data_IF_010523085671
#
_entry.id   IF_010523085671
#
_cell.length_a   1.000
_cell.length_b   1.000
_cell.length_c   1.000
_cell.angle_alpha   90.00
_cell.angle_beta   90.00
_cell.angle_gamma   90.00
#
_symmetry.space_group_name_H-M   'P 1'
#
loop_
_entity.id
_entity.type
_entity.pdbx_description
1 polymer ?
#
# COMPACT_ATOMS: atom_id res chain seq x y z
N UNK A 1 -9.37 -10.09 -19.42
CA UNK A 1 -8.31 -10.73 -18.80
C UNK A 1 -7.85 -11.49 -20.05
N UNK A 2 -6.22 -11.55 -20.87
CA UNK A 2 -6.16 -12.79 -21.34
C UNK A 2 -5.63 -13.89 -20.57
N UNK A 3 -5.84 -14.94 -21.31
CA UNK A 3 -5.35 -16.20 -19.98
C UNK A 3 -4.18 -16.44 -19.35
N UNK A 4 -3.73 -15.95 -18.09
CA UNK A 4 -2.16 -15.95 -17.54
C UNK A 4 -2.22 -17.04 -17.24
N UNK A 5 -1.33 -18.27 -17.01
CA UNK A 5 -0.50 -19.04 -16.07
C UNK A 5 -0.79 -18.48 -14.54
N UNK A 6 -1.38 -19.24 -13.83
CA UNK A 6 -1.02 -19.00 -12.74
C UNK A 6 0.09 -19.38 -11.96
N UNK A 7 1.10 -20.19 -12.73
CA UNK A 7 2.82 -19.72 -12.76
C UNK A 7 3.08 -18.67 -13.39
N UNK A 8 3.14 -17.60 -14.27
CA UNK A 8 3.28 -16.28 -14.29
C UNK A 8 2.86 -15.18 -13.33
N UNK A 9 1.58 -15.37 -13.07
CA UNK A 9 1.01 -14.53 -11.87
C UNK A 9 1.70 -14.69 -10.37
N UNK A 10 2.03 -15.98 -10.10
CA UNK A 10 2.76 -16.26 -8.99
C UNK A 10 4.45 -15.62 -9.20
N UNK A 11 4.79 -15.57 -10.15
CA UNK A 11 6.33 -15.11 -10.99
C UNK A 11 5.97 -13.75 -10.07
N UNK A 12 4.70 -12.98 -11.15
CA UNK A 12 4.94 -11.18 -10.99
C UNK A 12 5.15 -11.24 -9.91
N UNK A 13 3.86 -11.72 -8.50
CA UNK A 13 3.84 -10.79 -7.18
C UNK A 13 4.99 -11.42 -6.50
N UNK A 14 5.43 -12.51 -6.60
CA UNK A 14 7.29 -12.68 -6.08
C UNK A 14 8.21 -11.44 -6.71
N UNK A 15 8.50 -11.17 -7.70
CA UNK A 15 9.44 -10.45 -8.53
C UNK A 15 8.61 -9.16 -8.25
N UNK A 16 7.96 -8.86 -7.94
CA UNK A 16 7.36 -7.28 -7.48
C UNK A 16 6.85 -6.72 -6.41
N UNK A 17 6.57 -7.49 -5.59
CA UNK A 17 6.19 -7.51 -4.15
C UNK A 17 7.09 -8.26 -3.16
N UNK A 18 7.80 -9.45 -3.30
CA UNK A 18 8.74 -9.81 -2.04
C UNK A 18 9.97 -10.18 -2.90
N UNK A 19 10.43 -9.77 -3.61
CA UNK A 19 11.87 -9.70 -3.89
C UNK A 19 12.18 -8.46 -3.45
N UNK A 20 12.09 -7.44 -4.21
CA UNK A 20 12.53 -5.97 -3.18
C UNK A 20 12.39 -6.01 -2.25
N UNK A 21 11.28 -6.30 -1.27
CA UNK A 21 11.85 -6.35 -0.02
C UNK A 21 12.41 -7.29 0.45
N UNK A 22 13.22 -8.40 0.23
CA UNK A 22 13.79 -9.48 0.87
C UNK A 22 15.38 -8.82 0.28
N UNK A 23 15.51 -8.28 -0.95
CA UNK A 23 16.47 -7.71 -0.89
C UNK A 23 16.97 -6.41 -0.03
N UNK A 24 16.46 -5.49 0.66
CA UNK A 24 16.47 -4.20 0.98
C UNK A 24 16.49 -5.20 2.96
N UNK A 25 15.79 -5.87 2.74
CA UNK A 25 16.07 -6.49 4.55
C UNK A 25 17.20 -7.28 4.86
N UNK A 26 17.38 -8.12 3.71
CA UNK A 26 19.05 -9.23 4.34
C UNK A 26 20.50 -7.96 3.68
N UNK A 27 20.17 -6.73 3.37
CA UNK A 27 20.94 -5.54 3.09
C UNK A 27 22.15 -6.12 1.93
N UNK A 28 21.12 -6.27 0.83
CA UNK A 28 21.62 -6.89 -0.60
C UNK A 28 21.91 -5.13 -0.72
N UNK A 29 20.54 -4.96 -1.13
CA UNK A 29 20.20 -3.37 -1.08
C UNK A 29 20.45 -2.30 0.05
N UNK A 30 20.62 -1.10 -0.10
CA UNK A 30 20.41 -0.81 1.16
C UNK A 30 19.47 0.13 0.82
N UNK A 31 18.61 0.68 1.84
CA UNK A 31 17.61 1.47 2.18
C UNK A 31 17.10 2.85 1.44
N UNK A 32 18.03 3.23 0.87
CA UNK A 32 18.36 4.80 -0.17
C UNK A 32 17.07 3.96 -1.48
N UNK A 33 16.91 2.56 -1.82
CA UNK A 33 17.01 2.11 -3.17
C UNK A 33 15.24 2.01 -2.98
N UNK A 34 14.71 1.93 -2.06
CA UNK A 34 13.20 1.43 -1.57
C UNK A 34 12.50 3.18 -2.96
N UNK A 35 12.41 3.74 -2.95
CA UNK A 35 11.76 5.02 -3.90
C UNK A 35 12.21 4.37 -5.29
N UNK A 36 13.33 3.77 -6.07
CA UNK A 36 13.78 3.51 -6.90
C UNK A 36 13.11 1.94 -7.25
N UNK A 37 13.34 1.38 -6.16
CA UNK A 37 12.64 -0.26 -6.52
C UNK A 37 11.30 -0.15 -6.38
N UNK A 38 10.08 0.98 -5.96
CA UNK A 38 8.84 0.65 -6.24
C UNK A 38 8.49 1.84 -7.58
N UNK A 39 9.82 2.58 -7.74
CA UNK A 39 9.89 3.18 -9.48
C UNK A 39 9.87 1.95 -10.57
N UNK A 40 10.62 0.91 -10.20
CA UNK A 40 10.95 0.06 -10.98
C UNK A 40 9.78 -1.34 -10.96
N UNK A 41 9.45 -1.18 -9.75
CA UNK A 41 8.02 -2.38 -9.49
C UNK A 41 6.91 -1.47 -10.16
N UNK A 42 6.54 0.02 -10.50
CA UNK A 42 5.56 0.62 -11.16
C UNK A 42 5.52 0.16 -12.70
N UNK A 43 6.89 0.60 -13.25
CA UNK A 43 6.88 0.49 -14.63
C UNK A 43 7.37 -1.10 -14.86
N UNK A 44 7.10 -1.82 -14.13
CA UNK A 44 7.03 -3.84 -14.34
C UNK A 44 5.48 -3.77 -14.86
N UNK A 45 4.73 -3.32 -13.77
CA UNK A 45 3.49 -3.43 -13.31
C UNK A 45 2.86 -2.49 -14.70
N UNK A 46 2.99 -1.11 -15.06
CA UNK A 46 2.53 -0.50 -16.13
C UNK A 46 2.88 -1.52 -17.69
N UNK A 47 3.86 -2.00 -17.73
CA UNK A 47 4.05 -2.39 -18.69
C UNK A 47 3.64 -3.88 -19.15
N UNK A 48 3.01 -4.66 -18.01
CA UNK A 48 2.36 -5.75 -17.96
C UNK A 48 0.93 -6.16 -18.04
N UNK A 49 -0.04 -3.99 -17.61
CA UNK A 49 -0.91 -3.95 -18.09
C UNK A 49 -1.02 -3.35 -19.29
N UNK A 50 -0.06 -2.53 -20.05
CA UNK A 50 -0.19 -2.22 -21.30
C UNK A 50 -0.16 -3.42 -22.07
N UNK A 51 0.70 -4.58 -21.62
CA UNK A 51 0.93 -5.77 -22.51
C UNK A 51 -0.34 -6.91 -22.79
N UNK A 52 -0.97 -6.67 -21.69
CA UNK A 52 -2.28 -7.77 -21.39
C UNK A 52 -3.17 -6.71 -21.66
N UNK A 53 -3.12 -5.26 -22.01
CA UNK A 53 -4.20 -4.66 -22.52
C UNK A 53 -5.70 -4.05 -21.60
N UNK A 54 -5.01 -4.15 -20.49
CA UNK A 54 -6.34 -3.82 -19.35
C UNK A 54 -7.04 -2.77 -19.70
N UNK A 55 -8.21 -2.64 -19.15
CA UNK A 55 -9.38 -1.69 -18.81
C UNK A 55 -8.85 -0.73 -17.66
N UNK A 56 -9.50 0.30 -18.05
CA UNK A 56 -9.26 1.59 -16.41
C UNK A 56 -10.52 0.94 -15.79
N UNK A 57 -11.48 0.10 -15.94
CA UNK A 57 -12.55 -0.50 -14.80
C UNK A 57 -11.78 -1.61 -14.05
N UNK A 58 -10.93 -2.52 -14.86
CA UNK A 58 -10.15 -3.94 -14.49
C UNK A 58 -8.74 -3.14 -13.69
N UNK A 59 -8.52 -1.82 -13.62
CA UNK A 59 -7.57 -1.30 -12.51
C UNK A 59 -8.17 -0.45 -11.71
N UNK A 60 -9.64 -0.15 -11.17
CA UNK A 60 -10.19 0.01 -10.53
C UNK A 60 -10.08 2.01 -10.54
N UNK A 61 -9.73 2.39 -11.57
CA UNK A 61 -9.27 4.03 -12.04
C UNK A 61 -11.51 4.01 -12.54
N UNK A 62 -12.15 4.31 -11.45
CA UNK A 62 -13.43 4.56 -11.72
C UNK A 62 -13.85 6.36 -10.85
N UNK A 63 -13.94 6.89 -11.71
CA UNK A 63 -14.73 8.49 -11.14
C UNK A 63 -16.32 8.29 -11.09
N UNK A 64 -16.81 7.45 -11.82
CA UNK A 64 -18.64 7.18 -11.42
C UNK A 64 -18.87 6.92 -10.15
N UNK A 65 -17.92 6.90 -9.49
CA UNK A 65 -18.85 5.90 -8.13
C UNK A 65 -18.09 6.95 -6.68
N UNK A 66 -17.62 7.92 -7.25
CA UNK A 66 -16.64 9.26 -6.44
C UNK A 66 -17.54 9.51 -4.65
N UNK A 67 -18.83 10.06 -5.56
CA UNK A 67 -19.06 10.41 -4.24
C UNK A 67 -20.29 9.56 -3.38
N UNK A 68 -20.55 8.61 -4.20
CA UNK A 68 -21.29 6.94 -3.29
C UNK A 68 -19.83 6.33 -2.69
N UNK A 69 -18.81 6.13 -2.31
CA UNK A 69 -17.75 5.95 -1.99
C UNK A 69 -17.07 7.16 -0.86
N UNK A 70 -17.16 7.99 -1.30
CA UNK A 70 -16.33 9.11 -0.52
C UNK A 70 -16.64 9.40 1.09
N UNK A 71 -17.96 8.64 1.52
CA UNK A 71 -18.55 9.28 2.78
C UNK A 71 -17.58 7.88 3.88
N UNK A 72 -17.45 6.33 2.74
CA UNK A 72 -16.80 5.91 3.31
C UNK A 72 -15.21 5.58 3.64
N UNK A 73 -14.90 6.06 2.62
CA UNK A 73 -13.11 6.56 2.72
C UNK A 73 -13.03 7.65 3.95
N UNK A 74 -13.70 8.52 3.38
CA UNK A 74 -13.56 9.88 5.11
C UNK A 74 -13.60 9.13 6.02
N UNK A 75 -15.02 8.76 6.61
CA UNK A 75 -15.06 7.64 7.73
C UNK A 75 -14.02 7.48 8.43
N UNK A 76 -13.50 6.23 7.44
CA UNK A 76 -12.49 5.13 7.21
C UNK A 76 -10.60 5.82 8.17
N UNK A 77 -10.76 6.90 6.98
CA UNK A 77 -9.62 7.93 7.57
C UNK A 77 -9.46 8.88 8.87
N UNK A 78 -10.27 9.03 8.93
CA UNK A 78 -10.89 10.05 10.26
C UNK A 78 -10.64 8.71 11.35
N UNK A 79 -11.36 7.86 11.46
CA UNK A 79 -11.59 6.70 11.99
C UNK A 79 -9.77 5.91 12.73
N UNK A 80 -8.78 5.89 11.62
CA UNK A 80 -7.82 5.70 11.53
C UNK A 80 -6.64 6.29 12.22
N UNK A 81 -7.09 8.03 11.54
CA UNK A 81 -5.82 9.07 11.67
C UNK A 81 -6.50 8.65 13.47
N UNK A 82 -7.51 8.99 13.91
CA UNK A 82 -8.04 8.85 15.91
C UNK A 82 -6.97 7.55 16.17
N UNK A 83 -7.34 6.52 15.55
CA UNK A 83 -6.59 5.59 16.44
C UNK A 83 -5.17 5.54 16.62
N UNK A 84 -4.21 5.89 15.52
CA UNK A 84 -3.15 6.72 15.61
C UNK A 84 -2.74 7.47 16.77
N UNK A 85 -3.45 8.80 17.21
CA UNK A 85 -2.96 9.43 18.08
C UNK A 85 -3.50 9.13 19.07
N UNK A 86 -4.77 8.23 19.45
CA UNK A 86 -4.48 7.37 20.56
C UNK A 86 -3.47 6.11 21.00
N UNK A 87 -3.06 5.59 19.98
CA UNK A 87 -2.28 4.71 19.98
C UNK A 87 -0.42 5.35 20.69
N UNK A 88 -0.45 6.13 19.82
CA UNK A 88 1.03 7.51 19.92
C UNK A 88 0.76 7.76 21.65
N UNK A 89 -0.40 8.08 21.92
CA UNK A 89 -0.68 8.56 23.47
C UNK A 89 0.03 7.69 24.42
N UNK A 90 -0.61 5.51 23.96
CA UNK A 90 -0.67 5.00 25.10
C UNK A 90 1.22 4.78 25.05
N UNK A 91 1.73 4.72 23.36
CA UNK A 91 2.96 3.71 23.73
C UNK A 91 4.13 4.90 23.51
N UNK A 92 4.06 6.61 23.59
CA UNK A 92 5.20 7.06 23.81
C UNK A 92 6.06 7.70 22.64
N UNK A 93 5.39 7.30 21.43
CA UNK A 93 6.41 7.33 20.59
C UNK A 93 7.56 8.65 20.29
N UNK A 94 8.64 8.57 19.95
CA UNK A 94 9.64 9.71 20.03
C UNK A 94 8.89 10.40 18.95
N UNK A 95 8.98 12.09 19.71
CA UNK A 95 8.43 13.39 18.71
C UNK A 95 9.68 12.94 17.48
N UNK A 96 9.45 13.25 15.96
CA UNK A 96 10.08 13.67 15.26
C UNK A 96 10.35 15.01 14.84
N UNK A 97 11.50 15.78 14.69
CA UNK A 97 11.71 16.99 14.15
C UNK A 97 11.07 17.22 13.00
N UNK A 98 9.70 17.91 13.76
CA UNK A 98 8.71 17.46 12.37
C UNK A 98 8.77 18.45 10.69
N UNK A 99 9.46 19.98 11.05
CA UNK A 99 9.72 20.88 10.05
C UNK A 99 10.74 20.40 9.17
N UNK A 100 12.00 19.77 9.51
CA UNK A 100 12.50 19.23 8.23
C UNK A 100 12.13 18.05 7.88
N UNK A 101 11.14 17.29 8.45
CA UNK A 101 10.76 16.08 7.65
C UNK A 101 9.82 16.59 7.18
N UNK A 102 8.89 17.16 7.44
CA UNK A 102 7.69 17.98 6.57
C UNK A 102 7.88 18.58 5.08
N UNK A 103 9.00 19.03 4.94
CA UNK A 103 9.63 19.99 4.40
C UNK A 103 10.16 18.73 2.88
N UNK A 104 10.84 17.85 3.46
CA UNK A 104 11.38 17.23 2.78
C UNK A 104 10.17 15.85 2.02
N UNK A 105 9.61 15.43 2.91
CA UNK A 105 8.87 14.38 2.91
C UNK A 105 7.29 14.33 2.33
N UNK A 106 6.74 15.26 2.88
CA UNK A 106 4.95 15.93 2.29
C UNK A 106 5.41 15.95 0.39
N UNK A 107 5.61 16.00 -0.74
CA UNK A 107 5.89 16.32 -1.81
C UNK A 107 5.59 14.44 -1.82
N UNK A 108 6.35 13.95 -1.44
CA UNK A 108 6.71 12.44 -1.68
C UNK A 108 5.80 11.57 -1.54
N UNK A 109 4.93 11.84 -0.31
CA UNK A 109 3.97 10.91 0.09
C UNK A 109 2.73 10.49 -0.48
N UNK A 110 2.36 11.79 -1.27
CA UNK A 110 1.08 11.28 -2.46
C UNK A 110 1.30 10.28 -3.45
N UNK A 111 2.01 10.66 -4.00
CA UNK A 111 2.71 9.80 -5.37
C UNK A 111 3.62 8.32 -5.07
N UNK A 112 4.00 8.52 -3.61
CA UNK A 112 4.42 6.69 -2.72
C UNK A 112 3.08 6.11 -2.84
N UNK A 113 2.41 6.85 -2.13
CA UNK A 113 0.74 6.59 -1.60
C UNK A 113 0.04 6.06 -3.11
N UNK A 114 0.16 6.92 -3.70
CA UNK A 114 -0.64 6.26 -5.12
C UNK A 114 0.09 5.34 -5.91
N UNK A 115 1.21 4.96 -5.94
CA UNK A 115 1.96 4.11 -6.55
C UNK A 115 1.82 2.59 -5.73
N UNK A 116 1.99 2.81 -4.24
CA UNK A 116 1.96 1.92 -3.40
C UNK A 116 0.17 1.14 -4.06
N UNK A 117 -0.86 2.27 -3.46
CA UNK A 117 -2.26 1.92 -3.79
C UNK A 117 -2.10 1.22 -5.68
N UNK A 118 -2.00 2.04 -6.14
CA UNK A 118 -1.89 1.23 -7.50
C UNK A 118 -1.19 -0.42 -7.68
N UNK A 119 -0.26 -0.62 -7.43
CA UNK A 119 0.50 -1.90 -7.40
C UNK A 119 -0.32 -2.68 -6.28
N UNK A 120 -0.48 -2.59 -5.29
CA UNK A 120 -1.68 -3.14 -4.14
C UNK A 120 -3.49 -3.37 -4.69
N UNK A 121 -3.81 -2.28 -5.55
CA UNK A 121 -5.02 -2.53 -5.70
C UNK A 121 -5.75 -2.54 -7.24
N UNK A 122 -4.84 -2.03 -7.98
CA UNK A 122 -5.23 -1.78 -9.51
C UNK A 122 -4.31 -3.05 -9.91
N UNK A 123 -3.13 -3.43 -9.14
CA UNK A 123 -2.78 -4.87 -10.01
C UNK A 123 -2.33 -6.01 -9.12
N UNK A 124 -2.71 -5.82 -7.93
CA UNK A 124 -2.36 -7.46 -6.85
C UNK A 124 -4.06 -7.93 -7.15
N UNK A 125 -4.75 -7.24 -6.51
CA UNK A 125 -5.88 -7.65 -6.46
C UNK A 125 -6.69 -8.16 -7.61
N UNK A 126 -6.82 -7.59 -9.03
CA UNK A 126 -6.85 -8.62 -10.27
C UNK A 126 -6.37 -9.82 -10.47
N UNK A 127 -5.02 -9.84 -10.13
CA UNK A 127 -3.97 -10.64 -10.16
C UNK A 127 -4.81 -11.66 -9.02
N UNK A 128 -4.90 -11.86 -7.94
CA UNK A 128 -5.31 -12.77 -6.86
C UNK A 128 -6.51 -13.26 -7.13
N UNK A 129 -7.46 -12.36 -7.30
CA UNK A 129 -9.27 -13.01 -8.22
C UNK A 129 -8.84 -14.03 -9.00
N UNK A 130 -7.45 -13.98 -10.03
CA UNK A 130 -7.53 -14.55 -10.94
C UNK A 130 -7.27 -16.28 -10.52
N UNK A 131 -6.89 -16.22 -9.16
CA UNK A 131 -5.92 -17.34 -8.76
C UNK A 131 -6.59 -18.06 -7.52
N UNK A 132 -7.22 -17.19 -7.17
CA UNK A 132 -7.70 -17.43 -5.56
C UNK A 132 -9.43 -17.18 -6.05
N UNK A 133 -9.83 -18.04 -5.05
CA UNK A 133 -11.54 -18.12 -5.23
C UNK A 133 -12.57 -17.33 -4.02
N UNK A 134 -11.49 -16.96 -3.26
CA UNK A 134 -12.38 -16.48 -1.56
C UNK A 134 -11.72 -15.12 -1.71
N UNK A 135 -12.91 -14.38 -1.59
CA UNK A 135 -12.49 -12.92 -1.18
C UNK A 135 -11.42 -12.47 0.69
N UNK A 136 -11.71 -13.44 1.19
CA UNK A 136 -10.87 -13.86 2.97
C UNK A 136 -9.52 -13.81 2.44
N UNK A 137 -9.30 -14.82 1.21
CA UNK A 137 -7.91 -15.26 1.23
C UNK A 137 -7.04 -14.18 0.19
N UNK A 138 -7.98 -13.47 -0.12
CA UNK A 138 -7.52 -11.77 -1.48
C UNK A 138 -7.05 -11.00 -0.52
N UNK A 139 -8.34 -10.65 0.91
CA UNK A 139 -7.61 -9.86 2.06
C UNK A 139 -6.70 -9.94 2.59
N UNK A 140 -6.59 -11.78 2.89
CA UNK A 140 -5.45 -11.95 3.58
C UNK A 140 -3.98 -11.76 3.04
N UNK A 141 -3.83 -12.07 2.09
CA UNK A 141 -2.72 -12.19 1.13
C UNK A 141 -2.79 -10.57 0.75
N UNK A 142 -3.39 -10.03 0.66
CA UNK A 142 -2.98 -8.28 0.32
C UNK A 142 -2.31 -8.12 1.07
N UNK A 143 -3.05 -8.31 3.04
CA UNK A 143 -2.54 -7.52 4.04
C UNK A 143 -0.99 -8.11 4.33
N UNK A 144 -1.24 -9.23 4.14
CA UNK A 144 0.38 -9.73 4.17
C UNK A 144 1.57 -9.47 3.41
N UNK A 145 1.11 -9.17 2.45
CA UNK A 145 2.02 -8.49 1.37
C UNK A 145 2.07 -7.25 1.17
N UNK A 146 1.08 -6.50 1.95
CA UNK A 146 1.23 -4.81 2.29
C UNK A 146 1.93 -4.61 3.51
N UNK A 147 1.81 -5.32 4.63
CA UNK A 147 2.61 -5.27 5.86
C UNK A 147 4.16 -6.04 5.47
N UNK A 148 4.48 -7.22 5.01
CA UNK A 148 5.68 -7.41 4.15
C UNK A 148 6.52 -6.31 3.91
N UNK A 149 6.38 -5.34 3.08
CA UNK A 149 6.78 -4.10 2.67
C UNK A 149 7.30 -2.86 3.89
N UNK A 150 6.74 -3.04 4.88
CA UNK A 150 7.07 -2.30 6.32
C UNK A 150 8.22 -2.74 7.02
N UNK A 151 8.69 -4.09 6.95
CA UNK A 151 9.90 -4.79 7.44
C UNK A 151 11.05 -4.44 7.42
N UNK A 152 11.54 -2.78 6.33
CA UNK A 152 12.12 -2.81 6.39
C UNK A 152 12.42 -1.47 7.65
N UNK A 153 11.50 -0.93 7.99
CA UNK A 153 11.18 -0.38 9.64
C UNK A 153 11.81 -0.52 10.85
N UNK A 154 11.78 0.61 11.27
CA UNK A 154 12.78 -0.03 12.91
C UNK A 154 11.72 -0.59 13.99
N UNK A 155 10.62 0.23 13.61
CA UNK A 155 9.46 -0.36 14.80
C UNK A 155 8.76 -1.55 14.23
N UNK A 156 9.49 -2.48 14.21
CA UNK A 156 8.83 -3.83 13.92
C UNK A 156 7.38 -4.33 14.55
N UNK A 157 7.43 -4.23 16.20
CA UNK A 157 6.85 -4.76 17.24
C UNK A 157 5.31 -4.09 17.22
N UNK A 158 5.17 -2.56 16.68
CA UNK A 158 4.20 -1.60 16.51
C UNK A 158 3.70 -1.05 14.92
N UNK A 159 4.57 -1.59 14.01
CA UNK A 159 4.67 -1.09 12.76
C UNK A 159 3.75 -1.99 12.03
N UNK A 160 5.08 -3.20 12.03
CA UNK A 160 3.73 -4.44 11.78
C UNK A 160 2.47 -4.99 11.88
N UNK A 161 1.50 -4.70 12.93
CA UNK A 161 0.57 -5.11 12.93
C UNK A 161 -0.35 -4.01 12.78
N UNK A 162 0.13 -2.41 12.44
CA UNK A 162 -0.68 -1.78 12.36
C UNK A 162 -0.16 -1.64 10.51
N UNK A 163 0.64 -2.17 10.03
CA UNK A 163 0.59 -1.87 8.78
C UNK A 163 -0.74 -3.59 7.96
N UNK A 164 -0.35 -4.19 8.82
CA UNK A 164 -1.03 -5.53 8.43
C UNK A 164 -2.88 -5.15 8.51
N UNK A 165 -2.90 -4.55 9.64
CA UNK A 165 -4.38 -3.93 9.81
C UNK A 165 -5.28 -3.35 8.82
N UNK A 166 -4.09 -1.96 8.96
CA UNK A 166 -4.34 -1.14 7.61
C UNK A 166 -4.84 -1.91 6.51
N UNK A 167 -3.76 -2.73 5.98
CA UNK A 167 -4.04 -3.76 4.50
C UNK A 167 -4.99 -4.67 4.85
N UNK A 168 -6.01 -5.04 5.76
CA UNK A 168 -6.88 -5.74 5.37
C UNK A 168 -8.01 -4.65 5.30
N UNK A 169 -7.93 -3.57 5.64
CA UNK A 169 -8.54 -2.68 5.93
C UNK A 169 -9.18 -1.88 4.29
N UNK A 170 -7.96 -1.24 3.97
CA UNK A 170 -7.52 -1.07 2.34
C UNK A 170 -8.33 -1.51 1.55
N UNK A 171 -7.26 -3.13 1.70
CA UNK A 171 -8.04 -3.89 0.81
C UNK A 171 -9.68 -4.26 0.59
N UNK A 172 -10.16 -4.92 1.98
CA UNK A 172 -11.45 -4.52 2.33
C UNK A 172 -12.36 -3.44 1.45
N UNK A 173 -12.10 -2.08 1.96
CA UNK A 173 -12.82 -1.15 1.78
C UNK A 173 -12.35 -0.91 0.04
N UNK A 174 -11.60 -1.11 -0.89
CA UNK A 174 -11.60 -0.85 -2.20
C UNK A 174 -12.05 -1.77 -2.81
N UNK A 175 -11.92 -3.17 -2.14
CA UNK A 175 -12.81 -4.48 -3.18
C UNK A 175 -14.38 -4.13 -2.90
N UNK A 176 -15.38 -3.88 -1.81
CA UNK A 176 -16.61 -2.71 -1.55
C UNK A 176 -16.61 -1.67 -2.70
N UNK A 177 -15.70 -0.62 -2.40
CA UNK A 177 -16.18 0.85 -3.33
C UNK A 177 -14.77 0.49 -4.08
N UNK A 178 -14.96 0.36 -5.18
CA UNK A 178 -13.37 0.37 -5.95
C UNK A 178 -13.47 1.90 -6.39
N UNK A 179 -12.01 2.41 -5.82
CA UNK A 179 -11.70 3.92 -5.98
C UNK A 179 -10.62 4.03 -5.74
N UNK A 180 -9.31 4.30 -6.81
CA UNK A 180 -7.83 4.18 -6.89
C UNK A 180 -7.64 5.99 -6.04
N UNK A 181 -8.07 6.57 -6.37
CA UNK A 181 -8.12 7.82 -5.93
C UNK A 181 -8.42 8.41 -4.64
N UNK A 182 -9.63 8.00 -4.29
CA UNK A 182 -10.18 8.08 -3.13
C UNK A 182 -9.03 6.97 -2.16
N UNK A 183 -8.84 6.06 -2.56
CA UNK A 183 -7.98 5.00 -1.46
C UNK A 183 -6.30 5.69 -1.36
N UNK A 184 -5.86 6.14 -2.08
CA UNK A 184 -4.50 6.92 -2.22
C UNK A 184 -4.43 8.26 -1.63
N UNK A 185 -5.80 9.19 -1.53
CA UNK A 185 -5.97 10.08 -0.77
C UNK A 185 -6.05 9.55 0.41
N UNK A 186 -6.62 8.37 1.07
CA UNK A 186 -6.85 8.04 2.47
C UNK A 186 -5.60 7.36 3.27
N UNK A 187 -4.59 6.99 2.09
CA UNK A 187 -3.18 6.14 2.59
C UNK A 187 -2.32 7.46 2.92
N UNK A 188 -2.43 7.86 1.82
CA UNK A 188 -1.39 9.40 1.96
C UNK A 188 -1.72 10.15 3.35
N UNK A 189 -2.99 10.55 3.68
CA UNK A 189 -3.56 10.63 5.04
C UNK A 189 -2.72 10.06 6.26
N UNK A 190 -3.11 8.83 6.17
CA UNK A 190 -2.85 7.65 7.21
C UNK A 190 -1.02 7.58 6.76
N UNK A 191 -0.42 7.51 5.98
CA UNK A 191 1.08 7.34 6.07
C UNK A 191 1.75 8.83 6.58
N UNK A 192 1.00 10.03 6.16
CA UNK A 192 1.47 11.37 6.95
C UNK A 192 1.89 11.33 8.18
N UNK A 193 0.36 10.91 8.73
CA UNK A 193 0.18 11.12 10.14
C UNK A 193 0.59 9.97 10.82
N UNK A 194 0.97 8.54 10.00
CA UNK A 194 1.60 7.48 10.95
C UNK A 194 3.19 7.77 11.05
N UNK A 195 3.72 8.26 10.13
CA UNK A 195 5.12 8.82 9.82
C UNK A 195 5.31 10.42 11.04
N UNK A 196 4.81 11.25 10.82
CA UNK A 196 4.57 12.31 11.77
C UNK A 196 4.97 11.78 13.28
N UNK A 197 4.01 10.96 13.76
CA UNK A 197 3.74 10.11 15.06
C UNK A 197 4.90 9.01 15.50
N UNK A 198 5.96 8.83 14.25
CA UNK A 198 6.88 8.01 14.74
C UNK A 198 6.94 6.62 14.32
N UNK A 199 5.85 6.35 13.83
CA UNK A 199 5.42 4.45 13.86
C UNK A 199 6.35 4.08 12.64
N UNK A 200 6.38 4.79 11.37
CA UNK A 200 7.47 4.37 10.69
C UNK A 200 8.55 5.24 10.42
N UNK A 201 9.66 5.08 11.09
CA UNK A 201 10.73 6.10 10.86
C UNK A 201 12.05 5.07 10.38
N UNK A 202 13.50 5.49 9.71
CA UNK A 202 14.15 5.15 9.26
C UNK A 202 15.30 5.00 10.21
N UNK A 203 15.66 4.41 11.51
CA UNK A 203 17.24 4.22 11.95
C UNK A 203 18.22 4.32 11.01
#
# INVERSE_FOLDING_TARGET
MKTTSKRLIVSQIFIIFVLPVILLFFGILSSDWRVVLLAVSFILIYGIIRYEKWTYEEMGLRHDNFKKSFPFYLFFTILSVVVLFLLDHRTKMPDIETTTFLTRTLVLFLPVSFFQEFAFRSFLIPRLKAILRSDHMIILVNATLFALVHVIYSNLIIGLPLAFVSGIFFAWLYMKYPNLLLISLAHSALNVTAVMLGFFNIS
#
